data_IF_996106564583
#
_entry.id   IF_996106564583
#
_cell.length_a   1.000
_cell.length_b   1.000
_cell.length_c   1.000
_cell.angle_alpha   90.00
_cell.angle_beta   90.00
_cell.angle_gamma   90.00
#
_symmetry.space_group_name_H-M   'P 1'
#
loop_
_entity.id
_entity.type
_entity.pdbx_description
1 polymer ?
#
# COMPACT_ATOMS: atom_id res chain seq x y z
N UNK A 1 70.86 -70.83 -35.27
CA UNK A 1 69.50 -70.51 -34.79
C UNK A 1 68.71 -70.45 -33.33
N UNK A 2 68.95 -71.56 -32.53
CA UNK A 2 68.77 -71.21 -30.88
C UNK A 2 68.90 -70.03 -30.29
N UNK A 3 70.04 -69.35 -30.47
CA UNK A 3 70.40 -68.25 -29.82
C UNK A 3 70.01 -66.96 -30.08
N UNK A 4 69.38 -66.86 -31.29
CA UNK A 4 68.90 -65.86 -32.08
C UNK A 4 67.43 -65.78 -31.73
N UNK A 5 66.97 -67.11 -31.94
CA UNK A 5 65.66 -67.14 -31.25
C UNK A 5 65.25 -66.66 -29.55
N UNK A 6 66.02 -66.98 -28.77
CA UNK A 6 65.91 -67.19 -27.40
C UNK A 6 66.35 -65.11 -27.31
N UNK A 7 67.34 -64.50 -27.98
CA UNK A 7 67.55 -63.62 -27.87
C UNK A 7 65.76 -62.25 -28.41
N UNK A 8 65.61 -62.54 -29.78
CA UNK A 8 63.98 -61.92 -30.19
C UNK A 8 63.03 -62.24 -29.10
N UNK A 9 62.45 -63.75 -28.87
CA UNK A 9 60.95 -63.65 -27.52
C UNK A 9 61.94 -62.84 -26.25
N UNK A 10 62.94 -62.43 -25.76
CA UNK A 10 63.15 -61.76 -24.86
C UNK A 10 63.01 -60.20 -24.81
N UNK A 11 63.52 -59.39 -26.32
CA UNK A 11 63.28 -58.29 -26.78
C UNK A 11 62.12 -57.88 -27.03
N UNK A 12 60.72 -59.19 -27.43
CA UNK A 12 59.60 -58.90 -27.22
C UNK A 12 58.54 -58.86 -25.79
N UNK A 13 59.11 -59.97 -25.32
CA UNK A 13 58.85 -59.48 -23.80
C UNK A 13 58.84 -58.71 -23.34
N UNK A 14 60.35 -57.96 -23.20
CA UNK A 14 60.50 -56.67 -23.10
C UNK A 14 59.38 -55.56 -23.34
N UNK A 15 59.60 -55.28 -24.95
CA UNK A 15 58.41 -54.33 -25.48
C UNK A 15 57.48 -55.00 -25.22
N UNK A 16 56.56 -55.44 -24.80
CA UNK A 16 55.07 -56.23 -23.76
C UNK A 16 55.26 -55.69 -22.95
N UNK A 17 56.24 -56.20 -22.06
CA UNK A 17 56.07 -55.17 -20.64
C UNK A 17 56.26 -53.86 -20.87
N UNK A 18 56.83 -52.69 -21.46
CA UNK A 18 57.12 -51.76 -21.33
C UNK A 18 55.76 -51.13 -21.92
N UNK A 19 55.03 -51.40 -22.46
CA UNK A 19 53.98 -51.03 -23.16
C UNK A 19 52.53 -51.21 -22.02
N UNK A 20 52.46 -52.54 -21.26
CA UNK A 20 51.66 -52.74 -20.30
C UNK A 20 51.93 -51.74 -19.32
N UNK A 21 53.37 -51.16 -18.89
CA UNK A 21 53.69 -50.77 -17.69
C UNK A 21 53.36 -48.79 -18.16
N UNK A 22 53.32 -48.93 -19.46
CA UNK A 22 53.24 -47.15 -20.07
C UNK A 22 51.33 -47.48 -19.83
N UNK A 23 50.86 -48.67 -20.22
CA UNK A 23 49.45 -48.11 -20.43
C UNK A 23 48.64 -48.42 -18.82
N UNK A 24 49.45 -48.70 -17.92
CA UNK A 24 48.75 -48.77 -16.56
C UNK A 24 49.22 -47.46 -16.32
N UNK A 25 50.61 -47.14 -16.66
CA UNK A 25 50.37 -45.33 -15.77
C UNK A 25 49.27 -44.04 -16.44
N UNK A 26 49.45 -44.44 -17.57
CA UNK A 26 48.49 -43.88 -18.06
C UNK A 26 47.12 -43.59 -17.44
N UNK A 27 46.53 -44.78 -17.64
CA UNK A 27 45.62 -45.09 -16.65
C UNK A 27 45.02 -44.76 -15.46
N UNK A 28 46.02 -45.06 -15.04
CA UNK A 28 46.31 -44.12 -13.10
C UNK A 28 46.49 -42.93 -13.54
N UNK A 29 46.92 -42.29 -13.95
CA UNK A 29 47.03 -40.62 -14.22
C UNK A 29 45.38 -40.29 -14.76
N UNK A 30 44.66 -40.91 -15.83
CA UNK A 30 43.32 -40.70 -16.03
C UNK A 30 42.40 -40.90 -15.59
N UNK A 31 42.52 -41.90 -14.66
CA UNK A 31 41.65 -41.70 -13.25
C UNK A 31 42.09 -40.70 -11.87
N UNK A 32 42.89 -40.72 -11.90
CA UNK A 32 43.43 -38.83 -11.02
C UNK A 32 43.01 -37.57 -11.60
N UNK A 33 43.20 -37.52 -12.55
CA UNK A 33 42.19 -36.37 -12.95
C UNK A 33 41.18 -36.11 -12.97
N UNK A 34 40.45 -37.45 -13.63
CA UNK A 34 39.13 -37.22 -13.81
C UNK A 34 38.46 -37.24 -12.16
N UNK A 35 38.99 -38.04 -11.46
CA UNK A 35 38.66 -38.00 -10.02
C UNK A 35 38.87 -36.45 -9.14
N UNK A 36 39.86 -36.03 -9.17
CA UNK A 36 40.43 -34.75 -8.67
C UNK A 36 39.30 -33.70 -9.82
N UNK A 37 39.51 -33.47 -11.04
CA UNK A 37 38.73 -32.35 -11.44
C UNK A 37 37.24 -32.72 -11.18
N UNK A 38 36.40 -33.54 -11.45
CA UNK A 38 35.13 -33.78 -10.90
C UNK A 38 34.79 -33.93 -9.34
N UNK A 39 35.51 -34.46 -8.74
CA UNK A 39 35.22 -34.03 -6.90
C UNK A 39 35.75 -32.31 -6.52
N UNK A 40 36.62 -31.94 -6.99
CA UNK A 40 36.60 -30.43 -6.69
C UNK A 40 35.62 -29.36 -7.46
N UNK A 41 35.61 -29.74 -8.74
CA UNK A 41 34.29 -29.08 -9.35
C UNK A 41 33.19 -29.30 -8.62
N UNK A 42 32.35 -30.24 -7.72
CA UNK A 42 31.13 -30.67 -7.31
C UNK A 42 31.12 -30.10 -6.28
N UNK A 43 32.32 -30.02 -5.09
CA UNK A 43 32.67 -29.57 -3.95
C UNK A 43 32.42 -27.61 -3.85
N UNK A 44 32.83 -27.53 -4.72
CA UNK A 44 33.38 -25.97 -4.99
C UNK A 44 31.54 -25.49 -5.40
N UNK A 45 31.27 -25.86 -6.36
CA UNK A 45 29.85 -25.42 -6.46
C UNK A 45 28.54 -25.84 -5.74
N UNK A 46 29.30 -27.07 -4.41
CA UNK A 46 28.02 -27.08 -3.79
C UNK A 46 28.34 -26.07 -2.47
N UNK A 47 29.80 -25.98 -2.75
CA UNK A 47 29.85 -24.90 -0.90
C UNK A 47 29.44 -23.20 -1.59
N UNK A 48 29.66 -22.85 -3.01
CA UNK A 48 29.11 -21.88 -3.69
C UNK A 48 28.24 -21.24 -3.68
N UNK A 49 27.04 -22.68 -3.97
CA UNK A 49 25.23 -22.14 -3.42
C UNK A 49 25.04 -22.73 -2.17
N UNK A 50 25.44 -23.49 -1.53
CA UNK A 50 25.22 -23.38 -0.20
C UNK A 50 25.30 -22.12 1.02
N UNK A 51 26.41 -21.36 -0.27
CA UNK A 51 26.70 -19.67 0.89
C UNK A 51 25.97 -18.76 0.23
N UNK A 52 25.53 -19.11 -1.17
CA UNK A 52 24.47 -18.12 -1.74
C UNK A 52 23.26 -18.30 -1.10
N UNK A 53 22.68 -19.55 -0.91
CA UNK A 53 21.70 -19.60 0.23
C UNK A 53 21.66 -19.14 1.71
N UNK A 54 22.71 -19.32 2.03
CA UNK A 54 22.94 -18.56 3.55
C UNK A 54 22.93 -17.02 3.40
N UNK A 55 23.05 -16.62 2.36
CA UNK A 55 23.04 -15.10 1.90
C UNK A 55 21.72 -14.87 1.70
N UNK A 56 21.06 -15.32 1.00
CA UNK A 56 20.33 -14.97 0.75
C UNK A 56 18.59 -15.78 1.69
N UNK A 57 19.12 -16.40 3.00
CA UNK A 57 18.21 -16.41 3.90
C UNK A 57 18.09 -14.95 4.31
N UNK A 58 19.30 -15.05 4.97
CA UNK A 58 19.57 -13.84 5.92
C UNK A 58 18.65 -12.35 5.07
N UNK A 59 19.09 -12.28 4.30
CA UNK A 59 18.38 -11.17 3.36
C UNK A 59 16.72 -11.50 3.34
N UNK A 60 16.10 -12.47 3.19
CA UNK A 60 14.51 -12.52 3.95
C UNK A 60 14.77 -12.44 5.09
N UNK A 61 14.99 -12.96 6.22
CA UNK A 61 14.47 -12.57 7.32
C UNK A 61 15.00 -11.10 7.56
N UNK A 62 15.97 -10.24 7.02
CA UNK A 62 15.86 -8.96 7.18
C UNK A 62 15.19 -8.24 6.91
N UNK A 63 14.11 -8.96 5.51
CA UNK A 63 13.36 -8.13 5.24
C UNK A 63 11.57 -8.31 5.63
N UNK A 64 11.73 -9.40 6.47
CA UNK A 64 10.73 -9.92 7.12
C UNK A 64 10.46 -8.71 8.42
N UNK A 65 11.77 -8.83 9.13
CA UNK A 65 12.04 -7.73 9.96
C UNK A 65 11.89 -6.53 10.08
N UNK A 66 11.89 -5.33 8.78
CA UNK A 66 11.81 -4.43 8.35
C UNK A 66 10.27 -4.63 8.39
N UNK A 67 9.75 -5.36 7.45
CA UNK A 67 8.29 -4.95 7.39
C UNK A 67 7.28 -5.68 8.97
N UNK A 68 7.71 -6.40 9.84
CA UNK A 68 6.81 -5.99 11.14
C UNK A 68 7.23 -5.24 12.35
N UNK A 69 8.70 -4.11 11.66
CA UNK A 69 8.57 -2.43 12.14
C UNK A 69 7.74 -1.91 11.43
N UNK A 70 7.56 -2.13 10.05
CA UNK A 70 6.55 -1.00 9.24
C UNK A 70 5.29 -0.85 9.61
N UNK A 71 4.85 -2.47 9.76
CA UNK A 71 3.25 -2.53 10.71
C UNK A 71 3.38 -1.99 11.95
N UNK A 72 4.20 -1.98 12.56
CA UNK A 72 4.04 -1.40 14.05
C UNK A 72 3.83 0.34 14.20
N UNK A 73 5.29 0.85 13.12
CA UNK A 73 4.74 2.13 12.88
C UNK A 73 3.30 2.73 12.35
N UNK A 74 3.10 1.65 11.38
CA UNK A 74 1.77 1.78 10.72
C UNK A 74 0.43 2.22 11.68
N UNK A 75 0.69 1.20 12.54
CA UNK A 75 -0.72 0.41 13.75
C UNK A 75 -0.56 2.17 14.41
N UNK A 76 1.12 2.84 15.05
CA UNK A 76 1.06 3.74 16.27
C UNK A 76 0.58 4.79 14.76
N UNK A 77 0.63 5.38 13.93
CA UNK A 77 0.46 6.40 13.26
C UNK A 77 -1.11 6.17 13.38
N UNK A 78 -1.68 5.01 12.92
CA UNK A 78 -3.65 5.14 13.11
C UNK A 78 -4.04 5.60 14.09
N UNK A 79 -3.66 4.89 15.80
CA UNK A 79 -3.72 5.48 16.37
C UNK A 79 -3.17 6.92 16.89
N UNK A 80 -2.60 7.39 16.43
CA UNK A 80 -2.12 9.14 16.81
C UNK A 80 -3.11 9.92 15.80
N UNK A 81 -3.64 9.41 14.17
CA UNK A 81 -4.64 9.97 13.81
C UNK A 81 -6.02 9.80 14.37
N UNK A 82 -6.12 8.42 14.60
CA UNK A 82 -7.11 8.74 15.29
C UNK A 82 -7.24 9.62 16.48
N UNK A 83 -6.08 9.68 17.57
CA UNK A 83 -6.37 10.77 18.52
C UNK A 83 -6.41 11.86 18.13
N UNK A 84 -5.88 12.57 17.65
CA UNK A 84 -5.84 14.02 16.48
C UNK A 84 -7.20 14.17 15.66
N UNK A 85 -7.50 13.39 15.17
CA UNK A 85 -9.57 13.69 14.69
C UNK A 85 -10.57 13.80 15.86
N UNK A 86 -9.65 12.51 16.88
CA UNK A 86 -10.65 12.89 17.80
C UNK A 86 -10.51 14.88 18.84
N UNK A 87 -9.25 15.02 18.65
CA UNK A 87 -9.05 16.35 19.30
C UNK A 87 -9.03 17.70 18.18
N UNK A 88 -9.32 17.21 16.94
CA UNK A 88 -9.94 18.05 16.46
C UNK A 88 -11.46 18.17 16.39
N UNK A 89 -11.42 17.08 16.43
CA UNK A 89 -13.40 16.95 16.74
C UNK A 89 -14.07 17.86 18.20
N UNK A 90 -12.80 17.83 19.14
CA UNK A 90 -13.24 18.24 20.52
C UNK A 90 -13.27 19.38 20.27
N UNK A 91 -12.25 20.04 19.00
CA UNK A 91 -11.38 21.56 19.42
C UNK A 91 -12.58 22.86 19.80
N UNK A 92 -13.42 22.83 19.93
CA UNK A 92 -14.02 23.91 20.30
C UNK A 92 -15.17 23.58 21.52
N UNK A 93 -14.00 23.19 22.91
CA UNK A 93 -14.54 23.29 24.22
C UNK A 93 -13.57 23.05 25.52
N UNK A 94 -12.73 23.90 26.05
CA UNK A 94 -11.50 23.36 26.65
C UNK A 94 -12.69 22.58 27.91
N UNK A 95 -11.99 21.29 28.45
CA UNK A 95 -12.10 21.33 30.04
C UNK A 95 -12.55 20.10 30.31
N UNK A 96 -11.42 19.20 30.53
CA UNK A 96 -11.46 18.20 31.41
C UNK A 96 -12.32 16.96 31.90
N UNK A 97 -11.47 15.92 31.04
CA UNK A 97 -11.47 14.57 32.00
C UNK A 97 -12.97 13.86 32.63
N UNK A 98 -12.98 12.68 32.24
CA UNK A 98 -13.87 11.79 32.47
C UNK A 98 -15.11 11.15 31.60
N UNK A 99 -14.99 10.37 30.77
CA UNK A 99 -16.58 9.49 30.44
C UNK A 99 -17.75 10.11 30.11
N UNK A 100 -18.09 9.52 29.11
CA UNK A 100 -19.46 9.68 28.38
C UNK A 100 -19.61 11.12 27.35
N UNK A 101 -19.22 11.18 26.72
CA UNK A 101 -19.69 12.61 25.22
C UNK A 101 -20.71 11.81 24.36
N UNK A 102 -21.80 12.68 24.63
CA UNK A 102 -22.76 12.80 23.72
C UNK A 102 -22.61 13.48 22.21
N UNK A 103 -22.39 12.99 21.69
CA UNK A 103 -21.95 13.20 19.86
C UNK A 103 -22.92 14.58 19.52
N UNK A 104 -22.69 15.99 19.97
CA UNK A 104 -23.50 16.92 18.93
C UNK A 104 -22.06 18.08 18.71
N UNK A 105 -21.68 17.80 17.68
CA UNK A 105 -20.99 18.99 16.91
C UNK A 105 -21.75 19.10 15.57
N UNK A 106 -22.93 19.99 15.76
CA UNK A 106 -23.86 20.36 14.77
C UNK A 106 -23.52 21.13 13.59
N UNK A 107 -23.28 20.57 12.64
CA UNK A 107 -23.11 21.42 11.11
C UNK A 107 -24.40 22.38 11.31
N UNK A 108 -24.31 23.65 10.95
CA UNK A 108 -25.27 24.12 10.65
C UNK A 108 -24.99 25.09 9.44
N UNK A 109 -26.31 25.03 8.93
CA UNK A 109 -27.01 25.61 7.57
C UNK A 109 -27.66 26.70 7.41
N UNK A 110 -27.84 27.84 7.37
CA UNK A 110 -28.79 28.71 6.90
C UNK A 110 -28.95 29.45 5.80
N UNK A 111 -30.59 29.36 5.04
CA UNK A 111 -30.52 30.48 3.90
C UNK A 111 -30.64 31.43 4.58
N UNK A 112 -30.13 32.30 3.31
CA UNK A 112 -30.30 34.34 3.56
C UNK A 112 -31.67 34.71 3.39
N UNK A 113 -32.44 34.09 4.15
CA UNK A 113 -33.99 34.12 3.68
C UNK A 113 -35.00 32.97 4.50
N UNK A 114 -36.45 33.55 5.38
CA UNK A 114 -37.41 32.41 5.35
C UNK A 114 -37.99 31.48 3.96
N UNK A 115 -38.06 32.98 3.23
CA UNK A 115 -39.17 32.49 2.06
C UNK A 115 -38.23 33.09 0.64
N UNK A 116 -39.08 32.57 -0.28
CA UNK A 116 -38.09 32.51 -1.45
C UNK A 116 -39.49 32.56 -2.87
N UNK A 117 -39.03 33.40 -3.91
CA UNK A 117 -40.00 33.09 -4.66
C UNK A 117 -39.96 31.86 -5.87
N UNK A 118 -41.19 31.80 -6.18
CA UNK A 118 -40.92 30.19 -7.18
C UNK A 118 -40.24 30.79 -8.75
N UNK A 119 -39.17 29.89 -9.16
CA UNK A 119 -38.43 30.16 -10.41
C UNK A 119 -37.35 31.26 -9.79
N UNK A 120 -37.09 31.65 -8.86
CA UNK A 120 -35.70 32.36 -8.74
C UNK A 120 -34.63 31.47 -7.85
N UNK A 121 -33.63 31.93 -7.07
CA UNK A 121 -32.90 31.82 -6.60
C UNK A 121 -32.67 31.71 -5.12
N UNK A 122 -31.82 30.98 -4.18
CA UNK A 122 -31.40 30.91 -2.81
C UNK A 122 -30.18 31.11 -2.81
N UNK A 123 -29.51 31.54 -1.53
CA UNK A 123 -28.44 31.66 -1.21
C UNK A 123 -28.08 30.84 0.40
N UNK A 124 -27.90 29.84 0.58
CA UNK A 124 -27.45 29.30 2.00
C UNK A 124 -25.70 29.93 2.19
N UNK A 125 -25.54 29.79 3.79
CA UNK A 125 -24.76 29.72 4.50
C UNK A 125 -24.20 28.65 4.90
N UNK A 126 -23.15 28.08 5.39
CA UNK A 126 -23.26 26.87 6.35
C UNK A 126 -22.04 27.23 7.35
N UNK A 127 -21.47 26.25 8.18
CA UNK A 127 -20.41 26.74 9.13
C UNK A 127 -20.61 25.14 10.22
N UNK A 128 -19.51 25.19 10.41
CA UNK A 128 -18.54 23.71 10.79
C UNK A 128 -18.11 22.43 9.98
N UNK A 129 -18.78 22.52 8.44
CA UNK A 129 -17.95 21.53 7.76
C UNK A 129 -16.35 21.56 7.73
N UNK A 130 -15.76 20.40 7.35
CA UNK A 130 -14.02 20.51 6.98
C UNK A 130 -13.86 21.62 6.09
N UNK A 131 -12.18 21.77 6.74
CA UNK A 131 -11.96 22.41 5.84
C UNK A 131 -11.35 22.25 4.14
N UNK A 132 -11.63 23.17 3.34
CA UNK A 132 -12.06 23.11 2.07
C UNK A 132 -12.65 22.09 1.13
N UNK A 133 -13.43 21.65 2.27
CA UNK A 133 -14.25 20.47 1.63
C UNK A 133 -15.39 20.56 0.45
N UNK A 134 -15.22 20.15 -0.53
CA UNK A 134 -16.77 20.38 -1.15
C UNK A 134 -17.72 19.96 -0.65
N UNK A 135 -19.10 20.87 -0.78
CA UNK A 135 -20.50 20.29 -0.23
C UNK A 135 -21.22 20.35 -1.37
N UNK A 136 -22.16 19.05 -1.28
CA UNK A 136 -23.19 18.42 -2.18
C UNK A 136 -24.22 19.01 -1.70
N UNK A 137 -24.99 19.71 -2.56
CA UNK A 137 -26.56 19.79 -1.85
C UNK A 137 -27.40 19.89 -3.01
N UNK A 138 -28.44 18.42 -2.52
CA UNK A 138 -29.42 17.56 -3.01
C UNK A 138 -30.89 18.19 -2.35
N UNK A 139 -32.04 18.22 -3.74
CA UNK A 139 -33.53 17.88 -3.03
C UNK A 139 -33.43 17.36 -2.32
N UNK A 140 -35.33 17.12 -2.02
CA UNK A 140 -36.01 15.73 -1.50
C UNK A 140 -35.90 15.06 -1.92
N UNK A 141 -35.80 14.52 -3.70
CA UNK A 141 -35.78 13.71 -4.06
C UNK A 141 -34.40 13.18 -4.38
N UNK A 142 -33.16 13.61 -4.02
CA UNK A 142 -32.11 13.44 -3.99
C UNK A 142 -30.67 13.82 -5.16
N UNK A 143 -32.00 14.53 -6.03
CA UNK A 143 -31.05 15.22 -7.25
C UNK A 143 -30.20 16.62 -6.63
N UNK A 144 -29.11 16.70 -7.15
CA UNK A 144 -28.43 17.72 -7.17
C UNK A 144 -28.57 18.99 -7.81
N UNK A 145 -29.00 19.89 -6.91
CA UNK A 145 -29.27 21.17 -6.93
C UNK A 145 -28.08 22.19 -7.48
N UNK A 146 -26.73 21.95 -6.69
CA UNK A 146 -25.81 22.53 -6.84
C UNK A 146 -24.77 22.37 -5.73
N UNK A 147 -23.47 22.66 -6.21
CA UNK A 147 -22.34 22.27 -5.23
C UNK A 147 -22.02 23.85 -4.35
N UNK A 148 -21.48 23.63 -3.44
CA UNK A 148 -20.29 24.74 -2.37
C UNK A 148 -19.29 24.14 -2.99
N UNK A 149 -18.19 24.92 -1.29
CA UNK A 149 -16.80 24.59 -1.37
C UNK A 149 -16.40 25.20 0.31
N UNK A 150 -17.11 24.76 1.04
CA UNK A 150 -16.27 24.97 2.31
C UNK A 150 -14.36 25.94 2.19
N UNK A 151 -14.49 26.98 3.21
CA UNK A 151 -13.17 27.81 3.27
C UNK A 151 -12.32 26.77 4.19
N UNK A 152 -11.13 27.54 4.08
CA UNK A 152 -10.29 26.95 5.30
C UNK A 152 -10.73 26.81 6.93
N UNK A 153 -11.81 27.63 7.21
CA UNK A 153 -12.38 27.66 8.19
C UNK A 153 -13.61 26.66 8.24
N UNK A 154 -13.85 26.20 7.64
CA UNK A 154 -14.93 25.32 7.29
C UNK A 154 -16.04 25.61 7.19
N UNK A 155 -16.04 27.11 6.55
CA UNK A 155 -17.25 27.85 6.46
C UNK A 155 -17.72 27.98 4.73
N UNK A 156 -18.84 27.70 4.49
CA UNK A 156 -19.41 28.04 2.54
C UNK A 156 -20.30 29.01 2.95
N UNK A 157 -20.52 29.46 1.11
CA UNK A 157 -21.77 29.94 0.63
C UNK A 157 -22.19 29.39 -0.86
N UNK A 158 -23.25 29.73 -0.96
CA UNK A 158 -23.70 28.48 -1.95
C UNK A 158 -23.92 30.03 -3.56
N UNK A 159 -23.79 31.22 -3.29
CA UNK A 159 -23.88 31.96 -3.85
C UNK A 159 -25.57 32.14 -3.97
N UNK A 160 -26.28 30.94 -5.49
CA UNK A 160 -27.47 31.23 -5.63
C UNK A 160 -27.44 30.27 -6.14
N UNK A 161 -28.52 28.90 -5.53
CA UNK A 161 -29.27 28.04 -5.93
C UNK A 161 -30.20 28.67 -6.49
N UNK A 162 -30.62 27.29 -7.70
CA UNK A 162 -31.85 27.78 -8.42
C UNK A 162 -33.06 26.85 -7.52
N UNK A 163 -34.34 27.69 -7.43
CA UNK A 163 -35.38 26.85 -6.87
C UNK A 163 -36.53 26.74 -7.74
N UNK A 164 -36.76 26.16 -7.41
CA UNK A 164 -38.17 25.44 -8.36
C UNK A 164 -39.47 26.10 -8.39
N UNK A 165 -40.01 26.24 -9.41
CA UNK A 165 -41.28 26.88 -9.96
C UNK A 165 -42.68 26.65 -8.85
N UNK A 166 -42.59 25.51 -8.40
CA UNK A 166 -43.37 24.60 -7.13
C UNK A 166 -43.55 25.10 -6.57
N UNK A 167 -44.18 26.07 -5.80
CA UNK A 167 -44.71 26.51 -4.40
C UNK A 167 -44.97 25.39 -3.12
N UNK A 168 -44.60 26.08 -1.93
CA UNK A 168 -44.67 25.17 -0.80
C UNK A 168 -43.36 25.25 0.07
N UNK A 169 -43.24 24.54 1.04
CA UNK A 169 -42.00 24.00 1.69
C UNK A 169 -41.14 23.18 0.78
N UNK A 170 -39.70 23.71 0.82
CA UNK A 170 -38.68 22.55 0.05
C UNK A 170 -37.82 22.51 1.28
N UNK A 171 -37.24 21.11 1.15
CA UNK A 171 -35.76 20.95 2.16
C UNK A 171 -34.50 20.72 1.28
N UNK A 172 -33.12 21.10 0.97
CA UNK A 172 -32.13 20.91 0.92
C UNK A 172 -31.11 20.31 1.73
N UNK A 173 -30.38 19.51 1.55
CA UNK A 173 -29.67 18.59 2.21
C UNK A 173 -28.41 18.92 1.69
N UNK A 174 -27.50 19.59 2.45
CA UNK A 174 -26.01 19.59 2.16
C UNK A 174 -24.87 18.71 3.04
N UNK A 175 -24.47 17.77 2.13
CA UNK A 175 -23.19 16.90 2.70
C UNK A 175 -22.14 17.49 2.25
N UNK A 176 -20.75 16.80 3.39
CA UNK A 176 -20.09 17.15 2.86
C UNK A 176 -19.03 16.12 2.31
N UNK A 177 -18.36 16.05 1.15
CA UNK A 177 -17.84 15.34 0.69
C UNK A 177 -16.93 14.50 0.67
N UNK A 178 -15.55 14.77 2.20
CA UNK A 178 -15.18 14.10 2.53
C UNK A 178 -15.78 13.76 3.84
N UNK A 179 -16.31 14.49 5.00
CA UNK A 179 -16.63 14.38 6.04
C UNK A 179 -17.98 13.70 6.48
N UNK A 180 -18.49 13.54 5.31
CA UNK A 180 -20.08 13.35 5.27
C UNK A 180 -20.75 13.73 6.19
N UNK A 181 -20.74 14.51 6.80
CA UNK A 181 -21.25 15.39 7.55
C UNK A 181 -22.56 16.30 6.18
N UNK A 182 -23.65 16.15 6.95
CA UNK A 182 -25.25 16.56 6.23
C UNK A 182 -25.68 16.95 7.15
N UNK A 183 -26.30 18.53 6.66
CA UNK A 183 -27.54 18.81 7.50
C UNK A 183 -28.92 19.28 6.62
N UNK A 184 -29.90 19.27 7.03
CA UNK A 184 -30.72 19.19 5.96
C UNK A 184 -32.01 20.53 6.74
N UNK A 185 -31.78 21.91 5.57
CA UNK A 185 -32.98 22.58 6.06
C UNK A 185 -33.75 23.06 4.87
N UNK A 186 -35.24 23.53 5.88
CA UNK A 186 -36.30 23.40 5.11
C UNK A 186 -36.43 25.36 5.14
N UNK A 187 -37.12 25.14 3.34
CA UNK A 187 -37.58 26.70 3.24
C UNK A 187 -38.84 26.59 3.02
N UNK A 188 -39.31 27.77 1.95
CA UNK A 188 -40.60 28.22 1.94
C UNK A 188 -40.49 28.61 0.33
N UNK A 189 -41.50 28.60 -0.52
CA UNK A 189 -40.96 28.77 -1.71
C UNK A 189 -42.47 29.21 -2.10
N UNK A 190 -42.71 31.02 -2.04
CA UNK A 190 -43.72 31.54 -2.73
C UNK A 190 -44.31 32.06 -4.30
N UNK A 191 -45.69 32.37 -4.22
CA UNK A 191 -45.70 33.01 -5.46
C UNK A 191 -44.86 34.43 -5.66
#
# INVERSE_FOLDING_TARGET
MKNALHSNIRILAAGTVIALISAFAFQTNAQTVTGGVTGTLSATSTSATSTEFALLQGRIDGLESEVDVLRAEVATLRATVALLMGQIGSGGTGGSGTTTATTSSSVSVSPQGASVRAGTSIDFSGRGFWYDEPVRVTDASGAVVGTARADGGGNFSTGSLPVSSATGSRSYTFTGGWSGMSKTVSFTVTQ
#
